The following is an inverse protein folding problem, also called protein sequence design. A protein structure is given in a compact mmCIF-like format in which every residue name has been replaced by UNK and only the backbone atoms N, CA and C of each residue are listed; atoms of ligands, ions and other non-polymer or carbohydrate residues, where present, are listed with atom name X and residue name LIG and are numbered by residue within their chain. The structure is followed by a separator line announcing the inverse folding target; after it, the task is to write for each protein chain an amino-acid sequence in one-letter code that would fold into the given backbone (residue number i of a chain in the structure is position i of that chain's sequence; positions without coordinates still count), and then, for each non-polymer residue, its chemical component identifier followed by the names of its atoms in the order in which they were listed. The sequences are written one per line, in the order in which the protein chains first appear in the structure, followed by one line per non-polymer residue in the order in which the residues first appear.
data_IF_787564829950
#
_entry.id   IF_787564829950
#
_cell.length_a   1.000
_cell.length_b   1.000
_cell.length_c   1.000
_cell.angle_alpha   90.00
_cell.angle_beta   90.00
_cell.angle_gamma   90.00
#
_symmetry.space_group_name_H-M   'P 1'
#
loop_
_entity.id
_entity.type
_entity.pdbx_description
1 polymer ?
#
# COMPACT_ATOMS: atom_id res chain seq x y z
N UNK A 1 2.90 -5.65 14.80
CA UNK A 1 2.48 -6.10 13.70
C UNK A 1 2.00 -4.88 12.70
N UNK A 2 2.62 -5.13 11.62
CA UNK A 2 1.92 -3.72 10.85
C UNK A 2 1.37 -4.08 9.81
N UNK A 3 0.77 -3.29 8.46
CA UNK A 3 -0.07 -3.37 7.01
C UNK A 3 1.19 -3.23 6.17
N UNK A 4 1.38 -4.26 5.18
CA UNK A 4 2.01 -4.61 3.93
C UNK A 4 1.42 -4.20 2.89
N UNK A 5 1.81 -3.18 1.94
CA UNK A 5 1.84 -2.89 0.32
C UNK A 5 2.14 -4.42 -0.16
N UNK A 6 1.57 -4.73 -0.87
CA UNK A 6 1.73 -5.80 -1.80
C UNK A 6 1.85 -5.58 -3.26
N UNK A 7 1.94 -6.45 -4.01
CA UNK A 7 1.71 -6.50 -5.93
C UNK A 7 0.99 -5.79 -6.49
N UNK A 8 -0.55 -5.84 -5.91
CA UNK A 8 -1.61 -5.59 -6.54
C UNK A 8 -1.57 -3.92 -6.36
N UNK A 9 -0.74 -3.30 -5.64
CA UNK A 9 -0.78 -2.12 -6.21
C UNK A 9 -0.21 -1.01 -6.91
N UNK A 10 1.00 -2.12 -7.36
CA UNK A 10 2.19 -1.67 -8.76
C UNK A 10 1.44 -1.54 -9.83
N UNK A 11 1.38 -0.25 -10.14
CA UNK A 11 0.33 0.36 -11.34
C UNK A 11 -0.95 0.49 -11.40
N UNK A 12 -1.24 0.24 -10.01
CA UNK A 12 -2.72 1.40 -10.30
C UNK A 12 -2.50 2.27 -8.89
N UNK A 13 -1.97 2.62 -7.92
CA UNK A 13 -1.36 3.41 -7.02
C UNK A 13 -2.91 4.18 -6.91
N UNK A 14 -4.23 4.06 -6.52
CA UNK A 14 -4.94 4.51 -5.83
C UNK A 14 -5.18 5.63 -5.11
N UNK A 15 -3.69 5.33 -3.89
CA UNK A 15 -3.62 5.95 -2.97
C UNK A 15 -5.21 6.69 -1.88
N UNK A 16 -6.05 5.53 -2.04
CA UNK A 16 -7.52 5.54 -1.18
C UNK A 16 -7.04 5.96 0.47
N UNK A 17 -5.99 4.47 0.48
CA UNK A 17 -5.30 3.98 2.14
C UNK A 17 -4.54 5.31 2.66
N UNK A 18 -4.20 6.37 1.75
CA UNK A 18 -3.19 7.13 2.94
C UNK A 18 -4.24 8.63 3.21
N UNK A 19 -5.79 8.61 2.66
CA UNK A 19 -6.71 9.74 3.38
C UNK A 19 -7.44 8.99 4.59
N UNK A 20 -7.09 7.78 4.80
CA UNK A 20 -7.99 6.68 5.96
C UNK A 20 -6.72 6.32 6.98
N UNK A 21 -5.20 7.31 6.62
CA UNK A 21 -4.09 6.64 7.27
C UNK A 21 -4.27 7.68 8.68
N UNK A 22 -4.62 7.30 10.27
CA UNK A 22 -4.24 8.14 11.09
C UNK A 22 -2.76 8.63 11.69
N UNK A 23 -1.91 8.31 10.96
CA UNK A 23 -0.55 8.37 11.42
C UNK A 23 -0.15 9.09 10.06
N UNK A 24 -0.01 8.85 9.12
CA UNK A 24 0.34 9.40 7.66
C UNK A 24 1.86 8.74 7.55
N UNK A 25 1.78 7.30 7.65
CA UNK A 25 2.73 6.07 7.70
C UNK A 25 2.71 5.65 6.17
N UNK A 26 2.32 6.44 5.12
CA UNK A 26 2.56 5.97 3.51
C UNK A 26 3.29 6.36 3.27
N UNK A 27 4.49 6.12 2.07
CA UNK A 27 5.26 6.86 1.41
C UNK A 27 5.14 6.27 -0.07
N UNK A 28 5.44 7.26 -0.87
CA UNK A 28 4.86 6.96 -2.63
C UNK A 28 6.21 6.65 -3.40
N UNK A 29 6.41 6.18 -4.50
CA UNK A 29 6.94 6.63 -5.77
C UNK A 29 6.19 6.30 -7.08
N UNK A 30 6.76 6.74 -8.22
CA UNK A 30 6.35 6.20 -9.10
C UNK A 30 4.98 5.32 -9.78
N UNK A 31 5.10 4.02 -9.03
CA UNK A 31 4.80 2.75 -9.80
C UNK A 31 3.65 2.18 -8.15
N UNK A 32 4.05 2.59 -6.94
CA UNK A 32 3.38 1.98 -5.77
C UNK A 32 3.36 3.12 -4.77
N UNK A 33 2.80 2.72 -3.72
CA UNK A 33 2.55 3.11 -1.96
C UNK A 33 3.07 2.05 -1.20
N UNK A 34 3.64 2.37 -0.46
CA UNK A 34 4.72 1.48 0.67
C UNK A 34 4.22 2.09 1.81
N UNK A 35 4.43 0.96 3.16
CA UNK A 35 4.17 1.50 4.49
C UNK A 35 5.26 1.56 5.71
N UNK A 36 5.56 2.52 6.29
CA UNK A 36 6.07 2.89 7.23
C UNK A 36 6.18 1.96 8.16
N UNK A 37 6.59 0.68 8.56
CA UNK A 37 6.63 -0.06 9.61
C UNK A 37 6.86 0.19 11.07
N UNK A 38 7.98 1.56 11.11
CA UNK A 38 7.91 1.69 12.45
C UNK A 38 6.71 2.92 12.84
N UNK A 39 5.94 3.76 12.04
CA UNK A 39 5.01 4.41 11.97
C UNK A 39 3.50 3.72 12.41
N UNK A 40 3.28 2.47 11.60
CA UNK A 40 1.98 2.04 11.39
C UNK A 40 1.79 1.40 12.68
N UNK A 41 0.63 1.93 13.53
CA UNK A 41 -0.48 1.38 14.37
C UNK A 41 -1.12 0.65 14.41
N UNK A 42 -1.34 -0.12 13.29
CA UNK A 42 -1.63 -1.81 13.18
C UNK A 42 -3.57 -1.45 13.14
N UNK A 43 -4.06 -0.12 12.96
CA UNK A 43 -5.47 0.67 13.54
C UNK A 43 -6.92 -0.64 11.74
N UNK A 44 -6.23 -1.24 11.17
CA UNK A 44 -6.47 -1.79 10.02
C UNK A 44 -7.53 -0.55 8.80
N UNK A 45 -7.76 0.16 9.28
CA UNK A 45 -8.62 1.37 8.09
C UNK A 45 -7.83 0.95 6.64
N UNK A 46 -6.43 1.06 6.51
CA UNK A 46 -5.89 1.27 5.21
C UNK A 46 -6.66 0.02 3.98
N UNK A 47 -6.59 -1.16 4.83
CA UNK A 47 -7.04 -2.70 4.32
C UNK A 47 -8.00 -2.23 3.74
N UNK A 48 -9.54 -2.09 3.72
CA UNK A 48 -10.70 -2.01 3.24
C UNK A 48 -10.87 -0.96 2.47
N UNK A 49 -9.95 -0.13 2.55
CA UNK A 49 -9.82 1.52 1.46
C UNK A 49 -9.60 1.19 0.47
N UNK A 50 -8.26 -0.13 0.02
CA UNK A 50 -7.51 -0.14 -1.43
C UNK A 50 -8.41 -0.73 -2.26
N UNK A 51 -8.82 -0.32 -3.09
CA UNK A 51 -9.66 -0.82 -4.30
C UNK A 51 -9.19 -2.19 -5.23
N UNK A 52 -7.85 -2.36 -5.00
CA UNK A 52 -7.32 -3.86 -5.35
C UNK A 52 -6.64 -4.65 -4.58
N UNK A 53 -6.96 -4.46 -2.91
CA UNK A 53 -6.67 -5.40 -1.78
C UNK A 53 -5.26 -5.82 -2.06
N UNK A 54 -4.58 -4.40 -2.21
CA UNK A 54 -2.96 -4.83 -2.23
C UNK A 54 -2.62 -4.56 -0.53
N UNK A 55 -3.14 -4.53 -0.11
CA UNK A 55 -2.70 -4.17 2.04
C UNK A 55 -3.15 -5.30 2.79
N UNK A 56 -2.69 -5.89 3.23
CA UNK A 56 -2.89 -7.08 4.47
C UNK A 56 -2.15 -6.90 5.21
N UNK A 57 -2.23 -7.14 6.56
CA UNK A 57 -1.24 -7.23 7.69
C UNK A 57 -0.53 -8.52 7.28
N UNK A 58 0.94 -8.29 8.11
CA UNK A 58 2.24 -8.93 7.80
C UNK A 58 1.95 -10.68 8.16
N UNK A 59 1.07 -10.57 9.12
CA UNK A 59 1.16 -12.32 9.43
C UNK A 59 0.23 -13.07 9.22
N UNK A 60 -0.28 -12.03 8.21
CA UNK A 60 -1.75 -13.31 7.13
C UNK A 60 -1.43 -13.06 5.51
N UNK A 61 -0.22 -12.64 5.51
CA UNK A 61 0.69 -12.65 3.99
C UNK A 61 1.02 -14.00 3.76
N UNK A 62 0.72 -15.01 3.05
CA UNK A 62 1.02 -15.70 2.25
C UNK A 62 2.81 -16.08 2.30
N UNK A 63 3.14 -17.20 2.05
CA UNK A 63 5.15 -17.71 1.90
C UNK A 63 5.53 -16.81 1.09
N UNK A 64 4.86 -16.70 0.31
CA UNK A 64 5.45 -15.95 -0.83
C UNK A 64 5.59 -14.66 -1.11
N UNK A 65 4.68 -14.13 -0.19
CA UNK A 65 4.37 -12.62 -0.46
C UNK A 65 5.36 -12.36 1.00
N UNK A 66 5.35 -12.93 1.69
CA UNK A 66 6.15 -12.36 2.68
C UNK A 66 7.72 -11.34 2.24
N UNK A 67 8.15 -11.62 1.55
CA UNK A 67 9.19 -10.57 1.11
C UNK A 67 8.76 -9.14 0.84
N UNK A 68 7.38 -8.52 0.90
CA UNK A 68 7.24 -7.56 0.70
C UNK A 68 7.45 -6.59 2.19
N UNK A 69 7.24 -7.24 3.00
CA UNK A 69 7.73 -6.97 4.60
C UNK A 69 8.99 -5.81 4.71
N UNK A 70 9.99 -6.53 3.69
CA UNK A 70 11.50 -5.63 3.39
C UNK A 70 10.94 -4.87 2.75
N UNK A 71 10.61 -5.21 1.47
CA UNK A 71 10.67 -3.77 0.61
C UNK A 71 9.38 -2.56 1.24
N UNK A 72 8.58 -2.97 1.96
CA UNK A 72 7.93 -1.74 2.60
C UNK A 72 8.72 -1.04 3.18
N UNK A 73 9.93 -1.81 4.09
CA UNK A 73 10.41 -1.34 5.75
C UNK A 73 11.59 0.01 4.65
N UNK A 74 11.98 -1.01 3.70
CA UNK A 74 13.09 -0.33 3.01
C UNK A 74 12.95 0.61 2.47
N UNK A 75 11.66 0.81 1.08
CA UNK A 75 10.99 1.77 0.34
C UNK A 75 10.85 2.87 1.15
N UNK A 76 9.79 2.63 2.43
CA UNK A 76 9.85 3.50 3.21
C UNK A 76 10.75 4.84 3.81
N UNK A 77 12.47 4.11 3.91
CA UNK A 77 13.39 4.86 3.87
C UNK A 77 13.55 5.51 2.85
N UNK A 78 13.42 5.00 1.43
CA UNK A 78 14.33 6.07 0.44
C UNK A 78 12.92 6.66 -0.48
N UNK A 79 11.54 6.81 -0.43
CA UNK A 79 10.67 7.41 -1.26
C UNK A 79 9.91 8.28 0.06
N UNK A 80 9.44 9.53 -0.84
CA UNK A 80 8.70 10.68 0.11
C UNK A 80 7.59 9.99 1.08
N UNK A 81 7.51 10.38 1.93
CA UNK A 81 5.81 10.71 2.99
C UNK A 81 4.78 10.92 1.47
N UNK A 82 3.66 10.41 1.79
CA UNK A 82 2.29 11.31 1.10
C UNK A 82 1.11 10.97 2.23
N UNK A 83 0.81 12.33 2.29
CA UNK A 83 0.20 13.35 3.41
C UNK A 83 -1.47 13.72 2.11
N UNK A 84 -1.58 13.26 1.35
CA UNK A 84 -3.07 13.78 0.45
C UNK A 84 -2.99 12.81 -0.72
N UNK A 85 -4.11 12.62 -1.04
CA UNK A 85 -4.06 11.83 -2.28
C UNK A 85 -3.50 12.07 -3.75
N UNK A 86 -3.44 10.92 -4.64
CA UNK A 86 -2.86 11.44 -5.73
C UNK A 86 -3.88 10.69 -6.86
N UNK A 87 -3.89 11.39 -7.97
CA UNK A 87 -4.69 10.24 -8.86
C UNK A 87 -4.30 9.10 -8.98
N UNK A 88 -4.60 8.43 -9.42
CA UNK A 88 -4.47 6.71 -9.72
C UNK A 88 -3.64 7.07 -10.96
N UNK A 89 -2.93 5.87 -11.29
CA UNK A 89 -2.13 5.89 -12.30
C UNK A 89 -2.83 5.65 -13.70
N UNK A 90 -2.69 6.17 -14.60
CA UNK A 90 -3.27 6.04 -15.84
C UNK A 90 -3.24 4.37 -16.59
N UNK A 91 -4.77 3.32 -16.75
CA UNK A 91 -4.57 2.22 -17.03
C UNK A 91 -5.17 1.73 -15.53
N UNK A 92 -4.88 2.32 -14.29
CA UNK A 92 -5.41 1.48 -12.97
C UNK A 92 -6.36 0.84 -12.92
N UNK A 93 -7.34 1.76 -13.71
CA UNK A 93 -8.92 0.65 -13.67
C UNK A 93 -9.04 -0.49 -14.70
N UNK A 94 -8.23 -0.36 -15.53
CA UNK A 94 -8.32 -1.50 -16.41
C UNK A 94 -7.40 -2.97 -15.52
N UNK A 95 -6.48 -2.14 -14.89
CA UNK A 95 -5.83 -3.21 -14.27
C UNK A 95 -6.70 -3.75 -12.73
N UNK A 96 -7.54 -3.15 -12.04
CA UNK A 96 -8.26 -3.68 -11.19
C UNK A 96 -9.46 -4.57 -11.73
N UNK A 97 -9.73 -4.51 -12.96
CA UNK A 97 -11.08 -5.34 -13.65
C UNK A 97 -9.83 -6.26 -13.67
N UNK A 98 -9.06 -6.20 -14.35
CA UNK A 98 -8.44 -7.55 -14.86
C UNK A 98 -8.21 -8.15 -13.40
N UNK A 99 -7.71 -7.85 -11.95
CA UNK A 99 -7.44 -8.22 -10.72
C UNK A 99 -9.15 -8.88 -10.55
N UNK A 100 -10.27 -8.95 -10.84
CA UNK A 100 -11.17 -9.26 -10.42
C UNK A 100 -12.22 -8.05 -9.14
N UNK A 101 -11.56 -6.78 -9.40
CA UNK A 101 -12.08 -6.33 -8.39
C UNK A 101 -13.07 -4.87 -8.69
#
# INVERSE_FOLDING_TARGET
MTYVVTDNCRGCRYTECVSVCPVECFHVDDAMTYIDPENCIDCGGCAPACPVGAIEPDYRLAADKKYWIDVNRKRATETPVISARLPALPGADERRRALGR
#
